data_IF_179901445353
#
_entry.id   IF_179901445353
#
_cell.length_a   1.000
_cell.length_b   1.000
_cell.length_c   1.000
_cell.angle_alpha   90.00
_cell.angle_beta   90.00
_cell.angle_gamma   90.00
#
_symmetry.space_group_name_H-M   'P 1'
#
loop_
_entity.id
_entity.type
_entity.pdbx_description
1 polymer ?
#
# COMPACT_ATOMS: atom_id res chain seq x y z
N UNK A 1 9.09 -13.29 -5.24
CA UNK A 1 8.89 -12.28 -6.66
C UNK A 1 7.96 -11.36 -6.75
N UNK A 2 6.86 -11.66 -6.09
CA UNK A 2 5.98 -10.21 -6.00
C UNK A 2 5.70 -10.06 -4.14
N UNK A 3 6.95 -10.14 -3.26
CA UNK A 3 6.63 -9.71 -2.23
C UNK A 3 6.88 -8.27 -2.31
N UNK A 4 5.46 -7.66 -1.36
CA UNK A 4 5.43 -6.39 -1.90
C UNK A 4 6.66 -5.30 -0.82
N UNK A 5 7.25 -6.28 -0.60
CA UNK A 5 8.56 -6.08 0.16
C UNK A 5 9.71 -5.62 -0.85
N UNK A 6 9.38 -6.40 -1.78
CA UNK A 6 10.48 -6.26 -2.85
C UNK A 6 11.13 -4.97 -3.31
N UNK A 7 10.15 -3.92 -4.03
CA UNK A 7 9.93 -3.25 -4.83
C UNK A 7 10.85 -2.06 -3.52
N UNK A 8 10.82 -1.75 -2.04
CA UNK A 8 11.28 -1.32 -0.73
C UNK A 8 13.01 -1.84 -0.53
N UNK A 9 13.18 -2.61 -0.75
CA UNK A 9 14.52 -3.31 -1.20
C UNK A 9 15.37 -2.69 -2.46
N UNK A 10 14.65 -2.58 -3.56
CA UNK A 10 15.28 -2.16 -4.94
C UNK A 10 15.60 -1.18 -4.49
N UNK A 11 14.58 -0.27 -3.90
CA UNK A 11 14.74 0.99 -3.85
C UNK A 11 15.83 1.54 -3.20
N UNK A 12 16.14 0.75 -1.95
CA UNK A 12 17.12 0.62 -0.68
C UNK A 12 18.16 0.91 -1.44
N UNK A 13 18.26 -0.28 -2.06
CA UNK A 13 20.08 -0.38 -3.51
C UNK A 13 20.35 0.70 -3.44
N UNK A 14 18.86 1.39 -4.32
CA UNK A 14 19.61 2.48 -5.40
C UNK A 14 20.18 3.67 -4.15
N UNK A 15 19.25 4.13 -3.21
CA UNK A 15 19.77 4.62 -2.17
C UNK A 15 20.98 5.03 -1.53
N UNK A 16 21.18 3.72 -1.23
CA UNK A 16 23.11 3.55 -0.75
C UNK A 16 23.91 3.69 -2.35
N UNK A 17 23.59 3.40 -3.28
CA UNK A 17 24.68 4.31 -3.97
C UNK A 17 24.73 5.61 -4.22
N UNK A 18 23.71 6.59 -3.95
CA UNK A 18 24.05 7.99 -3.51
C UNK A 18 24.16 8.77 -2.43
N UNK A 19 23.84 7.97 -1.19
CA UNK A 19 24.61 8.26 -0.17
C UNK A 19 26.36 8.04 0.03
N UNK A 20 26.49 6.52 -1.06
CA UNK A 20 28.34 6.53 -1.16
C UNK A 20 28.88 7.69 -2.41
N UNK A 21 27.90 8.06 -3.18
CA UNK A 21 28.56 9.15 -3.95
C UNK A 21 28.76 10.12 -3.62
N UNK A 22 27.54 10.60 -2.72
CA UNK A 22 27.96 11.84 -1.84
C UNK A 22 29.14 12.12 -0.76
N UNK A 23 29.09 10.88 -0.38
CA UNK A 23 30.46 10.92 0.49
C UNK A 23 31.96 10.78 -0.11
N UNK A 24 31.72 10.31 -0.98
CA UNK A 24 32.89 9.95 -2.05
C UNK A 24 33.41 11.44 -2.39
N UNK A 25 32.46 12.01 -3.36
CA UNK A 25 32.34 13.26 -3.31
C UNK A 25 32.84 14.47 -2.53
N UNK A 26 32.97 13.83 -1.46
CA UNK A 26 33.12 14.94 0.04
C UNK A 26 32.00 15.62 -0.01
N UNK A 27 30.70 15.71 -0.51
CA UNK A 27 29.58 16.35 -0.16
C UNK A 27 28.96 16.37 1.29
N UNK A 28 29.25 15.21 1.97
CA UNK A 28 28.70 14.75 3.26
C UNK A 28 30.07 14.31 4.30
N UNK A 29 29.39 14.83 6.05
CA UNK A 29 30.49 14.36 6.21
C UNK A 29 30.66 12.76 7.06
N UNK A 30 31.80 12.47 7.03
CA UNK A 30 31.82 10.88 8.00
C UNK A 30 30.18 10.44 9.10
N UNK A 31 29.85 11.56 9.70
CA UNK A 31 28.87 11.27 10.44
C UNK A 31 27.43 11.34 9.80
N UNK A 32 27.45 11.76 8.96
CA UNK A 32 25.94 11.54 7.95
C UNK A 32 26.82 10.01 7.56
N UNK A 33 27.27 9.63 6.76
CA UNK A 33 27.87 8.31 6.15
C UNK A 33 27.68 7.41 7.21
N UNK A 34 28.28 7.36 8.84
CA UNK A 34 27.86 6.58 9.54
C UNK A 34 26.60 6.35 9.72
N UNK A 35 25.65 7.21 9.95
CA UNK A 35 24.63 7.36 10.38
C UNK A 35 23.76 6.43 9.75
N UNK A 36 23.71 6.99 8.39
CA UNK A 36 22.96 6.20 7.37
C UNK A 36 23.67 4.59 7.03
N UNK A 37 24.70 4.00 7.21
CA UNK A 37 24.99 2.72 6.97
C UNK A 37 24.40 1.96 8.73
N UNK A 38 24.40 2.62 9.65
CA UNK A 38 24.15 1.96 11.18
C UNK A 38 22.92 2.01 10.95
N UNK A 39 22.07 2.89 10.68
CA UNK A 39 20.42 2.95 10.20
C UNK A 39 19.99 1.67 8.79
N UNK A 40 20.31 2.05 8.11
CA UNK A 40 20.30 0.11 7.24
C UNK A 40 20.49 -1.09 7.72
N UNK A 41 21.66 -1.13 8.50
CA UNK A 41 22.40 -2.48 9.04
C UNK A 41 21.25 -2.51 10.12
N UNK A 42 20.69 -1.61 10.93
CA UNK A 42 19.75 -1.57 12.47
C UNK A 42 18.55 -1.67 12.16
N UNK A 43 18.01 -1.29 10.90
CA UNK A 43 16.73 -1.86 9.98
C UNK A 43 16.80 -3.05 9.63
N UNK A 44 18.01 -3.47 8.83
CA UNK A 44 17.66 -5.07 8.75
C UNK A 44 17.68 -6.22 9.44
N UNK A 45 18.95 -5.90 10.45
CA UNK A 45 18.47 -6.53 11.70
C UNK A 45 17.62 -6.65 12.66
N UNK A 46 16.58 -5.48 12.78
CA UNK A 46 15.31 -5.70 13.36
C UNK A 46 14.45 -6.51 12.21
N UNK A 47 14.48 -6.33 10.68
CA UNK A 47 13.71 -7.17 9.39
C UNK A 47 14.47 -8.78 9.60
N UNK A 48 15.34 -9.58 10.04
CA UNK A 48 15.65 -10.63 10.81
C UNK A 48 15.97 -11.18 11.81
N UNK A 49 15.54 -10.38 12.68
CA UNK A 49 15.23 -10.35 14.29
C UNK A 49 14.37 -11.93 14.35
N UNK A 50 12.99 -11.97 13.55
CA UNK A 50 12.12 -13.13 13.25
C UNK A 50 12.45 -13.86 12.13
N UNK A 51 12.85 -14.86 12.62
CA UNK A 51 13.46 -15.72 11.44
C UNK A 51 12.32 -16.63 10.78
N UNK A 52 12.73 -16.49 9.77
CA UNK A 52 12.17 -17.13 8.45
C UNK A 52 12.25 -18.83 7.87
N UNK A 53 13.01 -19.11 8.81
CA UNK A 53 13.68 -20.41 8.28
C UNK A 53 12.70 -21.50 8.53
N UNK A 54 11.39 -21.54 9.00
CA UNK A 54 10.54 -22.89 9.54
C UNK A 54 9.59 -22.87 8.41
N UNK A 55 9.53 -21.25 8.12
CA UNK A 55 8.32 -20.50 7.33
C UNK A 55 7.85 -21.24 5.91
N UNK A 56 8.59 -21.00 4.89
CA UNK A 56 8.32 -21.61 3.60
C UNK A 56 8.71 -23.21 3.38
N UNK A 57 9.54 -24.07 4.18
CA UNK A 57 9.83 -25.20 3.84
C UNK A 57 8.90 -25.86 3.84
N UNK A 58 7.68 -25.54 4.83
CA UNK A 58 6.86 -26.57 5.13
C UNK A 58 5.17 -26.02 4.03
N UNK A 59 5.43 -24.91 2.94
CA UNK A 59 4.57 -24.86 2.20
C UNK A 59 4.24 -26.12 1.25
N UNK A 60 4.83 -26.94 1.11
CA UNK A 60 5.04 -28.70 0.76
C UNK A 60 4.79 -29.10 1.55
N UNK A 61 4.38 -29.01 2.75
CA UNK A 61 3.79 -29.84 4.12
C UNK A 61 2.11 -29.59 3.99
N UNK A 62 1.34 -30.90 3.51
CA UNK A 62 -0.50 -30.09 3.73
C UNK A 62 -0.08 -30.10 5.30
N UNK A 63 -0.20 -29.40 6.23
CA UNK A 63 -0.71 -29.49 7.01
C UNK A 63 -2.51 -29.24 6.75
N UNK A 64 -3.16 -30.26 7.14
CA UNK A 64 -4.68 -30.66 6.04
C UNK A 64 -5.23 -30.42 7.94
N UNK A 65 -5.63 -28.82 7.95
CA UNK A 65 -6.86 -28.24 8.65
C UNK A 65 -7.71 -28.23 7.72
N UNK A 66 -8.75 -29.46 7.42
CA UNK A 66 -9.95 -29.38 7.07
C UNK A 66 -10.81 -28.60 7.93
N UNK A 67 -11.03 -26.84 7.34
CA UNK A 67 -11.84 -25.73 7.43
C UNK A 67 -13.10 -25.93 6.85
N UNK A 68 -14.15 -25.79 7.16
CA UNK A 68 -15.54 -26.08 6.59
C UNK A 68 -15.74 -24.70 6.23
N UNK A 69 -15.02 -24.35 4.55
CA UNK A 69 -15.50 -23.33 4.40
C UNK A 69 -16.78 -22.46 4.07
N UNK A 70 -17.97 -23.74 3.73
CA UNK A 70 -18.72 -23.91 2.76
C UNK A 70 -19.94 -22.99 4.39
N UNK A 71 -19.79 -22.63 5.12
CA UNK A 71 -20.65 -22.21 6.09
C UNK A 71 -21.11 -20.77 5.96
N UNK A 72 -21.16 -20.10 5.17
CA UNK A 72 -21.05 -18.51 4.93
C UNK A 72 -21.04 -17.95 3.32
N UNK A 73 -21.38 -18.55 2.27
CA UNK A 73 -21.00 -17.88 1.20
C UNK A 73 -21.78 -16.40 0.80
N UNK A 74 -22.82 -16.89 1.74
CA UNK A 74 -23.89 -15.41 1.35
C UNK A 74 -23.42 -14.27 2.19
N UNK A 75 -22.85 -14.48 2.85
CA UNK A 75 -22.35 -13.46 3.76
C UNK A 75 -21.04 -13.05 3.21
N UNK A 76 -20.26 -13.85 2.40
CA UNK A 76 -18.85 -12.76 1.92
C UNK A 76 -19.54 -12.51 0.86
N UNK A 77 -20.70 -13.10 -0.30
CA UNK A 77 -21.11 -12.69 -1.52
C UNK A 77 -21.53 -10.60 -0.74
N UNK A 78 -22.78 -10.95 0.24
CA UNK A 78 -23.28 -9.33 0.28
C UNK A 78 -21.68 -8.35 0.60
N UNK A 79 -21.01 -8.75 1.49
CA UNK A 79 -20.05 -8.24 1.58
C UNK A 79 -18.91 -7.51 0.75
N UNK A 80 -18.66 -8.52 0.15
CA UNK A 80 -18.33 -8.14 -1.55
C UNK A 80 -18.69 -7.24 -1.93
N UNK A 81 -20.09 -6.99 -2.67
CA UNK A 81 -20.75 -5.87 -3.00
C UNK A 81 -20.73 -4.70 -2.32
N UNK A 82 -21.28 -5.01 -1.11
CA UNK A 82 -21.01 -3.69 -0.18
C UNK A 82 -19.64 -3.06 -0.24
N UNK A 83 -18.73 -3.51 -0.17
CA UNK A 83 -17.62 -2.83 -0.35
C UNK A 83 -17.09 -2.40 -1.48
N UNK A 84 -17.53 -3.17 -2.48
CA UNK A 84 -17.77 -2.70 -4.21
C UNK A 84 -18.02 -1.41 -4.23
N UNK A 85 -19.58 -1.18 -3.83
CA UNK A 85 -20.24 -0.46 -3.84
C UNK A 85 -19.40 0.99 -3.39
N UNK A 86 -19.04 0.95 -1.99
CA UNK A 86 -18.35 2.04 -1.54
C UNK A 86 -17.15 1.83 -2.23
N UNK A 87 -16.43 1.28 -2.69
CA UNK A 87 -15.79 1.51 -3.41
C UNK A 87 -15.82 2.62 -4.95
N UNK A 88 -16.43 2.31 -5.46
CA UNK A 88 -17.24 2.88 -6.62
C UNK A 88 -18.18 4.12 -6.30
N UNK A 89 -18.49 4.33 -5.28
CA UNK A 89 -19.14 5.46 -5.17
C UNK A 89 -18.03 6.13 -4.86
N UNK A 90 -17.14 6.26 -4.08
CA UNK A 90 -16.28 6.86 -3.34
C UNK A 90 -14.83 7.57 -4.39
N UNK A 91 -14.54 6.24 -5.35
CA UNK A 91 -13.62 6.75 -6.68
C UNK A 91 -14.77 7.90 -7.66
N UNK A 92 -15.69 7.38 -8.24
CA UNK A 92 -16.68 8.15 -9.12
C UNK A 92 -17.09 9.76 -8.47
N UNK A 93 -16.74 9.67 -6.85
CA UNK A 93 -17.17 11.29 -6.25
C UNK A 93 -15.51 11.80 -6.43
N UNK A 94 -14.46 10.94 -6.16
CA UNK A 94 -12.97 11.61 -6.67
C UNK A 94 -13.09 12.21 -8.21
N UNK A 95 -13.55 11.57 -9.18
CA UNK A 95 -13.65 11.95 -10.39
C UNK A 95 -13.88 12.97 -10.45
N UNK A 96 -15.36 12.96 -10.14
CA UNK A 96 -16.34 14.53 -10.54
C UNK A 96 -16.05 15.65 -9.44
N UNK A 97 -15.36 15.47 -8.69
CA UNK A 97 -14.65 16.71 -7.68
C UNK A 97 -13.02 17.44 -7.85
N UNK A 98 -12.42 16.24 -8.20
CA UNK A 98 -11.22 17.01 -8.49
C UNK A 98 -10.54 16.41 -10.04
N UNK A 99 -11.67 15.12 -10.51
CA UNK A 99 -11.33 15.35 -12.40
C UNK A 99 -9.86 13.90 -12.08
N UNK A 100 -9.33 13.21 -13.11
CA UNK A 100 -8.78 12.12 -13.45
C UNK A 100 -7.35 12.57 -13.01
N UNK A 101 -7.07 11.89 -11.87
CA UNK A 101 -5.35 11.98 -11.39
C UNK A 101 -4.44 11.81 -12.20
N UNK A 102 -4.78 10.87 -13.29
CA UNK A 102 -3.75 10.43 -14.17
C UNK A 102 -3.98 12.06 -15.42
N UNK A 103 -4.51 12.63 -15.09
CA UNK A 103 -4.51 14.10 -16.05
C UNK A 103 -4.18 15.44 -15.95
N UNK A 104 -3.81 15.28 -14.23
CA UNK A 104 -3.54 16.42 -13.42
C UNK A 104 -1.69 16.74 -13.57
N UNK A 105 -1.58 17.51 -12.82
CA UNK A 105 -0.01 18.43 -12.84
C UNK A 105 0.95 17.75 -11.99
N UNK A 106 0.15 17.67 -10.28
CA UNK A 106 0.44 16.88 -9.38
C UNK A 106 -0.59 16.06 -8.78
N UNK A 107 -0.63 14.93 -8.46
CA UNK A 107 -1.24 13.69 -8.02
C UNK A 107 -1.44 14.07 -6.52
N UNK A 108 -0.39 14.74 -6.03
CA UNK A 108 -0.72 14.97 -4.64
C UNK A 108 -1.60 16.46 -4.25
N UNK A 109 -1.87 16.61 -5.05
CA UNK A 109 -2.80 18.05 -4.92
C UNK A 109 -4.28 17.62 -5.28
N UNK A 110 -4.86 16.40 -5.34
CA UNK A 110 -5.87 15.92 -4.97
C UNK A 110 -6.38 15.49 -3.95
N UNK A 111 -5.61 15.59 -2.64
CA UNK A 111 -5.94 15.46 -1.20
C UNK A 111 -5.41 16.81 -0.20
N UNK A 112 -4.79 17.40 -1.15
CA UNK A 112 -4.09 18.78 -0.31
C UNK A 112 -5.25 19.83 0.35
N UNK A 113 -5.98 19.93 0.39
CA UNK A 113 -6.68 21.23 0.19
C UNK A 113 -7.70 20.75 1.85
N UNK A 114 -7.82 19.48 2.34
CA UNK A 114 -8.03 19.21 3.67
C UNK A 114 -9.37 19.33 3.86
N UNK A 115 -10.50 19.41 2.79
CA UNK A 115 -11.73 19.62 3.13
C UNK A 115 -12.50 18.80 2.78
N UNK A 116 -11.96 18.03 3.65
CA UNK A 116 -12.87 16.40 3.77
C UNK A 116 -12.88 15.46 2.42
N UNK A 117 -12.21 16.00 1.20
CA UNK A 117 -11.54 14.68 0.82
C UNK A 117 -10.61 13.65 0.65
N UNK A 118 -9.70 14.30 1.80
CA UNK A 118 -9.44 13.37 2.33
C UNK A 118 -10.09 12.19 2.88
N UNK A 119 -11.22 12.09 3.32
CA UNK A 119 -11.88 10.59 3.50
C UNK A 119 -12.08 10.14 2.23
N UNK A 120 -12.49 10.61 1.39
CA UNK A 120 -12.66 9.77 0.05
C UNK A 120 -11.29 9.42 -0.37
N UNK A 121 -10.23 9.52 -0.21
CA UNK A 121 -8.92 9.11 -0.21
C UNK A 121 -8.70 7.84 0.55
N UNK A 122 -9.07 7.66 1.83
CA UNK A 122 -8.76 6.38 2.44
C UNK A 122 -9.75 5.74 2.43
N UNK A 123 -10.94 5.71 2.21
CA UNK A 123 -12.31 4.96 1.31
C UNK A 123 -11.84 4.12 0.39
N UNK A 124 -10.88 4.96 -0.54
CA UNK A 124 -10.39 4.22 -2.03
C UNK A 124 -9.54 3.18 -1.22
N UNK A 125 -8.62 3.63 -0.41
CA UNK A 125 -7.00 3.23 -0.01
C UNK A 125 -8.02 1.65 0.22
N UNK A 126 -8.27 1.65 1.35
CA UNK A 126 -9.11 0.79 2.23
C UNK A 126 -9.82 -0.24 1.32
N UNK A 127 -10.75 -0.36 0.63
CA UNK A 127 -12.14 -0.86 -0.50
C UNK A 127 -11.32 -1.37 -1.37
N UNK A 128 -10.30 -0.57 -1.81
CA UNK A 128 -9.71 -1.23 -3.18
C UNK A 128 -8.96 -2.35 -2.81
N UNK A 129 -8.14 -2.81 -2.27
CA UNK A 129 -7.65 -3.64 -1.70
C UNK A 129 -8.45 -4.80 -0.94
N UNK A 130 -9.68 -4.42 -0.33
CA UNK A 130 -10.75 -5.32 0.08
C UNK A 130 -11.42 -5.78 -1.17
N UNK A 131 -12.17 -5.18 -1.74
CA UNK A 131 -12.20 -6.14 -2.79
C UNK A 131 -11.54 -6.49 -3.80
N UNK A 132 -10.43 -6.29 -3.65
CA UNK A 132 -9.15 -7.15 -4.96
C UNK A 132 -9.16 -8.73 -4.02
N UNK A 133 -8.69 -8.22 -2.56
CA UNK A 133 -8.77 -9.89 -2.04
C UNK A 133 -9.98 -10.33 -1.55
N UNK A 134 -11.50 -9.87 -1.26
CA UNK A 134 -12.47 -10.80 -1.65
C UNK A 134 -12.61 -11.39 -2.91
N UNK A 135 -12.67 -10.43 -3.82
CA UNK A 135 -12.71 -11.16 -5.15
C UNK A 135 -11.86 -12.48 -5.19
N UNK A 136 -10.69 -12.37 -4.96
CA UNK A 136 -9.44 -13.94 -5.02
C UNK A 136 -10.70 -14.85 -3.82
N UNK A 137 -10.87 -14.52 -3.00
CA UNK A 137 -11.38 -15.22 -1.86
C UNK A 137 -12.87 -15.98 -2.28
N UNK A 138 -13.80 -15.04 -3.17
CA UNK A 138 -15.00 -15.41 -3.67
C UNK A 138 -15.47 -16.11 -4.69
N UNK A 139 -14.26 -15.76 -5.76
CA UNK A 139 -14.33 -16.36 -7.12
C UNK A 139 -13.97 -17.32 -7.34
N UNK A 140 -14.51 -18.57 -8.09
CA UNK A 140 -14.08 -19.67 -8.52
C UNK A 140 -13.10 -19.48 -10.21
N UNK A 141 -12.23 -19.21 -9.95
CA UNK A 141 -11.63 -18.92 -11.24
C UNK A 141 -11.67 -20.49 -11.99
N UNK A 142 -11.90 -21.28 -11.18
CA UNK A 142 -11.67 -23.11 -12.21
C UNK A 142 -12.55 -22.72 -12.96
N UNK A 143 -13.98 -22.58 -12.38
CA UNK A 143 -15.52 -22.73 -13.20
C UNK A 143 -16.10 -21.35 -13.26
N UNK A 144 -15.83 -20.18 -14.13
CA UNK A 144 -16.34 -19.10 -13.96
C UNK A 144 -17.68 -19.00 -14.78
N UNK A 145 -18.98 -18.65 -13.55
CA UNK A 145 -20.04 -18.65 -13.76
C UNK A 145 -20.85 -17.52 -14.13
N UNK A 146 -21.49 -17.57 -14.76
CA UNK A 146 -22.21 -16.26 -15.35
C UNK A 146 -22.91 -15.45 -14.13
N UNK A 147 -23.22 -16.17 -12.99
CA UNK A 147 -23.43 -15.15 -11.14
C UNK A 147 -22.51 -14.68 -10.92
N UNK A 148 -20.77 -14.85 -11.75
CA UNK A 148 -20.05 -13.97 -10.75
C UNK A 148 -19.49 -12.84 -12.29
N UNK A 149 -20.55 -12.96 -12.82
CA UNK A 149 -20.28 -11.95 -14.27
C UNK A 149 -20.17 -10.40 -13.25
N UNK A 150 -21.02 -10.20 -12.41
CA UNK A 150 -21.16 -8.34 -11.74
C UNK A 150 -19.34 -8.43 -10.88
N UNK A 151 -19.14 -9.74 -10.54
CA UNK A 151 -18.00 -9.40 -9.82
C UNK A 151 -16.69 -9.24 -10.72
N UNK A 152 -16.78 -9.75 -11.94
CA UNK A 152 -16.24 -8.84 -13.02
C UNK A 152 -15.94 -7.74 -13.46
N UNK A 153 -17.27 -7.19 -13.46
CA UNK A 153 -17.36 -5.81 -14.37
C UNK A 153 -16.84 -5.05 -12.57
N UNK A 154 -16.95 -5.02 -11.66
CA UNK A 154 -16.42 -4.25 -10.70
C UNK A 154 -14.74 -4.47 -10.69
N UNK A 155 -14.05 -5.70 -11.46
CA UNK A 155 -12.71 -5.53 -11.49
C UNK A 155 -11.85 -4.73 -12.58
N UNK A 156 -13.19 -4.67 -14.01
CA UNK A 156 -12.50 -3.95 -14.58
C UNK A 156 -12.82 -2.61 -13.98
N UNK A 157 -13.84 -2.04 -13.35
CA UNK A 157 -14.03 -0.93 -12.71
C UNK A 157 -12.21 -0.63 -11.84
N UNK A 158 -12.20 -1.10 -11.11
CA UNK A 158 -10.64 -1.64 -9.98
C UNK A 158 -9.74 -1.13 -11.05
N UNK A 159 -9.66 -2.32 -11.96
CA UNK A 159 -8.37 -1.90 -13.26
C UNK A 159 -8.33 -0.96 -13.66
N UNK A 160 -9.36 -0.14 -14.21
CA UNK A 160 -9.65 1.44 -14.90
C UNK A 160 -8.80 2.01 -13.88
N UNK A 161 -9.57 2.17 -12.53
CA UNK A 161 -9.31 3.20 -11.77
C UNK A 161 -7.58 3.24 -11.32
N UNK A 162 -7.16 1.67 -11.07
CA UNK A 162 -5.86 1.85 -10.71
C UNK A 162 -5.02 2.39 -11.83
N UNK A 163 -5.01 2.26 -13.09
CA UNK A 163 -4.39 2.80 -14.50
C UNK A 163 -5.07 4.42 -14.36
N UNK A 164 -6.06 5.02 -14.23
CA UNK A 164 -6.63 6.10 -14.26
C UNK A 164 -6.12 7.28 -12.79
N UNK A 165 -5.54 6.25 -11.50
CA UNK A 165 -5.02 6.94 -10.43
C UNK A 165 -3.52 7.78 -10.83
N UNK A 166 -2.94 7.45 -12.08
CA UNK A 166 -1.48 8.49 -12.18
C UNK A 166 -0.59 7.78 -11.76
N UNK A 167 -0.60 6.80 -10.42
CA UNK A 167 -0.04 6.25 -10.23
C UNK A 167 1.17 4.92 -10.24
N UNK A 168 2.04 4.80 -11.39
CA UNK A 168 2.49 4.02 -11.75
C UNK A 168 2.89 2.62 -10.94
N UNK A 169 2.78 2.55 -9.61
CA UNK A 169 2.94 1.74 -8.67
C UNK A 169 1.22 1.19 -8.19
N UNK A 170 0.45 2.36 -8.66
CA UNK A 170 -0.54 1.45 -8.20
C UNK A 170 -1.30 -0.01 -8.78
N UNK A 171 -0.45 -0.29 -10.15
CA UNK A 171 -0.88 -1.45 -10.83
C UNK A 171 -0.29 -2.89 -10.23
N UNK A 172 0.70 -2.15 -9.29
CA UNK A 172 1.39 -3.69 -8.09
C UNK A 172 1.00 -3.50 -7.09
N UNK A 173 -0.23 -3.09 -6.89
CA UNK A 173 -0.73 -3.75 -5.93
C UNK A 173 -1.47 -4.84 -6.35
N UNK A 174 -2.39 -5.01 -6.98
CA UNK A 174 -2.96 -6.44 -7.67
C UNK A 174 -1.86 -7.59 -7.31
N UNK A 175 -0.51 -7.24 -7.99
CA UNK A 175 0.14 -8.38 -8.10
C UNK A 175 0.38 -8.35 -6.17
N UNK A 176 0.41 -7.95 -5.76
CA UNK A 176 1.06 -7.81 -4.02
C UNK A 176 -0.65 -8.21 -3.13
N UNK A 177 -1.54 -8.10 -3.34
CA UNK A 177 -2.55 -8.29 -2.92
C UNK A 177 -2.58 -9.75 -3.40
N UNK A 178 -2.03 -10.25 -4.69
CA UNK A 178 -2.14 -12.13 -4.97
C UNK A 178 -1.61 -12.64 -4.38
N UNK A 179 0.11 -11.98 -4.03
CA UNK A 179 1.05 -12.86 -3.35
C UNK A 179 0.46 -13.10 -1.53
N UNK A 180 -0.07 -12.17 -1.00
CA UNK A 180 -0.63 -12.13 0.50
C UNK A 180 -1.41 -12.89 0.81
N UNK A 181 -2.92 -13.29 -0.61
CA UNK A 181 -3.68 -14.07 -0.41
C UNK A 181 -3.10 -15.43 -0.77
N UNK A 182 -2.28 -15.98 -1.55
CA UNK A 182 -1.17 -16.48 -1.45
C UNK A 182 -0.61 -17.48 -0.35
N UNK A 183 -0.07 -16.53 0.05
CA UNK A 183 0.85 -16.90 1.33
C UNK A 183 0.10 -17.38 2.72
N UNK A 184 -1.51 -15.87 2.79
CA UNK A 184 -1.78 -16.58 3.65
C UNK A 184 -3.05 -17.65 3.66
N UNK A 185 -3.26 -17.92 2.34
CA UNK A 185 -3.80 -19.54 2.65
C UNK A 185 -3.60 -20.71 2.16
N UNK A 186 -1.77 -20.60 1.94
CA UNK A 186 -1.04 -21.44 1.95
C UNK A 186 -0.46 -21.81 3.38
N UNK A 187 -0.18 -20.60 4.21
CA UNK A 187 0.11 -21.15 5.66
C UNK A 187 -1.26 -21.72 6.68
N UNK A 188 -2.39 -21.46 6.01
CA UNK A 188 -3.51 -22.10 6.64
C UNK A 188 -3.99 -22.80 5.95
N UNK A 189 -3.19 -23.83 5.32
CA UNK A 189 -3.73 -24.95 4.81
C UNK A 189 -4.43 -25.22 3.42
N UNK A 190 -4.94 -24.38 2.32
CA UNK A 190 -5.76 -24.31 1.63
C UNK A 190 -4.56 -24.94 0.22
N UNK A 191 -5.31 -25.61 -0.91
CA UNK A 191 -4.74 -26.00 -1.63
C UNK A 191 -4.57 -24.59 -3.05
N UNK A 192 -3.50 -24.44 -3.46
CA UNK A 192 -3.36 -22.80 -3.98
C UNK A 192 -2.53 -23.70 -5.10
N UNK A 193 -2.33 -25.32 -5.55
CA UNK A 193 -1.65 -25.48 -6.71
C UNK A 193 -2.09 -24.93 -8.28
N UNK A 194 -3.51 -24.65 -8.04
CA UNK A 194 -4.11 -24.45 -9.04
C UNK A 194 -3.83 -22.99 -9.67
N UNK A 195 -3.45 -21.93 -8.53
CA UNK A 195 -3.13 -20.30 -8.40
C UNK A 195 -1.66 -20.35 -9.10
N UNK A 196 -0.81 -21.29 -8.59
CA UNK A 196 0.91 -21.18 -8.45
C UNK A 196 0.68 -21.52 -9.99
N UNK A 197 -0.24 -22.73 -10.69
CA UNK A 197 -0.51 -23.29 -12.05
C UNK A 197 -0.32 -22.32 -12.77
N UNK A 198 -1.39 -21.51 -12.90
CA UNK A 198 -1.47 -20.83 -13.87
C UNK A 198 -0.35 -19.39 -14.01
N UNK A 199 -0.65 -18.80 -12.93
CA UNK A 199 0.91 -17.96 -12.42
C UNK A 199 2.07 -18.13 -13.34
N UNK A 200 2.60 -19.30 -13.12
CA UNK A 200 3.76 -19.70 -13.70
C UNK A 200 3.90 -20.08 -15.41
N UNK A 201 2.58 -20.70 -15.57
CA UNK A 201 1.95 -20.43 -16.92
C UNK A 201 2.13 -19.27 -17.49
N UNK A 202 1.75 -18.35 -17.17
CA UNK A 202 1.28 -16.64 -17.55
C UNK A 202 2.16 -15.32 -17.25
N UNK A 203 3.27 -15.97 -16.35
CA UNK A 203 3.66 -14.67 -15.54
C UNK A 203 4.83 -14.07 -16.62
N UNK A 204 5.41 -14.52 -17.53
CA UNK A 204 5.92 -13.90 -18.84
C UNK A 204 5.13 -12.86 -19.87
N UNK A 205 3.73 -13.51 -19.73
CA UNK A 205 2.82 -12.48 -20.16
C UNK A 205 2.67 -11.07 -19.39
N UNK A 206 1.94 -11.13 -18.47
CA UNK A 206 1.82 -10.69 -17.30
C UNK A 206 2.82 -9.61 -17.28
N UNK A 207 4.47 -10.46 -17.29
CA UNK A 207 5.71 -9.26 -17.44
C UNK A 207 5.42 -7.79 -17.91
N UNK A 208 5.29 -8.36 -19.83
CA UNK A 208 5.49 -7.99 -20.95
C UNK A 208 3.84 -7.05 -20.90
N UNK A 209 2.78 -7.34 -20.81
CA UNK A 209 1.69 -6.60 -20.31
C UNK A 209 2.01 -5.43 -19.29
N UNK A 210 1.97 -5.70 -18.31
CA UNK A 210 2.53 -4.73 -17.24
C UNK A 210 3.80 -3.67 -17.86
N UNK A 211 4.60 -3.83 -18.19
CA UNK A 211 6.13 -3.20 -18.75
C UNK A 211 5.23 -2.49 -20.04
N UNK A 212 4.16 -3.06 -20.95
CA UNK A 212 3.93 -2.08 -21.48
C UNK A 212 2.67 -0.91 -21.00
N UNK A 213 2.27 -1.55 -20.35
CA UNK A 213 1.25 -0.21 -19.52
C UNK A 213 1.94 0.46 -18.99
N UNK A 214 3.06 0.33 -18.05
CA UNK A 214 4.03 1.05 -17.30
C UNK A 214 4.73 2.39 -18.45
N UNK A 215 5.02 1.68 -19.01
CA UNK A 215 5.47 2.41 -20.64
C UNK A 215 4.37 3.30 -20.97
N UNK A 216 3.48 2.97 -21.36
CA UNK A 216 2.58 4.07 -21.81
C UNK A 216 2.00 4.80 -20.83
N UNK A 217 1.59 4.81 -19.69
CA UNK A 217 1.45 5.78 -18.68
C UNK A 217 2.58 6.62 -18.26
N UNK A 218 3.75 6.10 -18.20
CA UNK A 218 5.01 7.20 -18.25
C UNK A 218 4.74 8.41 -19.76
N UNK A 219 4.85 7.65 -20.88
CA UNK A 219 5.01 8.14 -22.28
C UNK A 219 3.67 9.13 -22.53
N UNK A 220 2.04 9.14 -21.75
CA UNK A 220 1.11 9.99 -21.82
C UNK A 220 1.12 11.33 -20.72
N UNK A 221 2.00 10.55 -19.87
CA UNK A 221 2.70 11.68 -18.50
C UNK A 221 3.51 12.94 -19.38
N UNK A 222 4.49 12.20 -19.68
CA UNK A 222 5.74 13.57 -20.45
C UNK A 222 5.64 14.24 -21.87
N UNK A 223 4.52 13.60 -22.21
CA UNK A 223 3.87 13.95 -23.62
C UNK A 223 3.08 15.58 -23.54
N UNK A 224 3.18 15.95 -22.05
CA UNK A 224 2.27 16.98 -21.23
C UNK A 224 3.22 18.32 -21.19
N UNK A 225 4.86 17.65 -21.04
CA UNK A 225 5.52 18.77 -21.04
C UNK A 225 6.56 19.17 -21.83
N UNK A 226 6.28 20.16 -22.53
CA UNK A 226 6.17 20.37 -23.90
C UNK A 226 7.51 21.11 -24.51
N UNK A 227 8.05 21.44 -23.47
CA UNK A 227 10.01 21.79 -23.98
C UNK A 227 11.35 21.06 -23.69
N UNK A 228 11.26 19.81 -23.05
CA UNK A 228 12.42 19.31 -23.29
C UNK A 228 12.67 17.59 -23.24
N UNK A 229 11.37 17.06 -22.91
CA UNK A 229 11.11 15.40 -22.60
C UNK A 229 10.98 14.71 -23.63
N UNK A 230 10.66 14.99 -24.74
CA UNK A 230 10.24 14.44 -26.40
C UNK A 230 11.42 13.21 -26.46
N UNK A 231 12.42 12.77 -26.08
CA UNK A 231 13.57 12.36 -26.45
C UNK A 231 13.93 11.39 -25.37
N UNK A 232 13.39 11.22 -24.52
CA UNK A 232 13.70 10.50 -23.08
C UNK A 232 12.80 9.15 -23.17
N UNK A 233 13.92 7.91 -23.26
CA UNK A 233 13.53 6.82 -23.89
C UNK A 233 12.43 6.49 -22.97
N UNK A 234 11.43 5.58 -22.24
CA UNK A 234 11.09 5.26 -21.52
C UNK A 234 11.60 4.26 -20.43
N UNK A 235 12.79 3.84 -20.88
CA UNK A 235 13.11 2.70 -20.37
C UNK A 235 14.66 4.14 -19.20
N UNK A 236 14.83 4.84 -20.25
CA UNK A 236 16.34 5.57 -19.16
C UNK A 236 15.22 6.62 -18.49
N UNK A 237 13.52 6.46 -18.43
CA UNK A 237 12.79 7.61 -17.93
C UNK A 237 12.77 6.65 -16.36
N UNK A 238 12.48 5.20 -16.54
CA UNK A 238 12.32 4.33 -15.85
C UNK A 238 13.13 4.27 -14.64
N UNK A 239 14.58 3.79 -15.46
CA UNK A 239 16.14 4.18 -14.78
C UNK A 239 16.54 5.63 -13.53
N UNK A 240 15.89 6.71 -14.38
CA UNK A 240 16.15 7.80 -13.31
C UNK A 240 15.55 7.56 -12.39
N UNK A 241 14.16 7.07 -12.01
CA UNK A 241 13.19 6.85 -11.09
C UNK A 241 14.00 6.17 -10.41
N UNK A 242 14.53 4.95 -10.78
CA UNK A 242 15.40 3.82 -9.25
C UNK A 242 16.86 5.20 -8.98
N UNK A 243 17.31 5.81 -9.94
CA UNK A 243 18.27 7.04 -9.07
C UNK A 243 17.58 7.60 -8.17
N UNK A 244 16.45 8.47 -8.90
CA UNK A 244 15.74 9.65 -7.80
C UNK A 244 14.84 9.17 -6.61
N UNK A 245 15.28 7.68 -5.86
CA UNK A 245 14.57 7.09 -5.25
C UNK A 245 15.35 7.52 -3.63
N UNK A 246 16.83 7.64 -4.38
CA UNK A 246 17.61 8.51 -2.80
C UNK A 246 17.78 10.49 -3.06
N UNK A 247 16.94 11.19 -3.61
CA UNK A 247 16.46 12.27 -3.72
C UNK A 247 16.46 13.09 -2.36
N UNK A 248 15.59 12.13 -1.27
CA UNK A 248 16.01 12.90 -0.21
C UNK A 248 17.39 12.72 0.19
N UNK A 249 18.55 12.46 0.34
CA UNK A 249 19.61 12.22 0.48
C UNK A 249 20.30 13.28 0.18
N UNK A 250 20.18 13.77 -1.17
CA UNK A 250 20.74 14.88 -1.75
C UNK A 250 19.99 16.23 -1.60
N UNK A 251 18.63 16.26 -0.81
CA UNK A 251 17.93 17.13 -0.12
C UNK A 251 18.49 17.40 0.96
N UNK A 252 18.71 16.65 1.93
CA UNK A 252 18.98 16.63 3.04
C UNK A 252 20.26 16.73 3.77
N UNK A 253 21.54 15.79 3.65
CA UNK A 253 22.67 15.97 3.70
C UNK A 253 23.78 16.98 3.27
N UNK A 254 23.48 17.39 2.41
CA UNK A 254 24.45 18.50 1.83
C UNK A 254 24.68 19.79 2.63
N UNK A 255 25.59 20.56 3.15
CA UNK A 255 25.79 21.29 3.89
C UNK A 255 24.88 21.42 5.43
N UNK A 256 24.44 20.27 5.49
CA UNK A 256 23.69 19.73 6.88
C UNK A 256 22.21 20.44 6.76
N UNK A 257 21.86 20.38 5.67
CA UNK A 257 20.24 20.76 5.54
C UNK A 257 19.29 20.14 6.48
N UNK A 258 19.48 18.97 6.89
CA UNK A 258 18.46 18.44 7.68
C UNK A 258 18.38 19.18 9.37
N UNK A 259 19.68 19.98 9.85
CA UNK A 259 19.17 20.66 10.55
C UNK A 259 18.88 22.03 10.59
N UNK A 260 18.56 22.53 9.69
CA UNK A 260 17.67 23.18 9.59
C UNK A 260 16.09 23.12 9.86
N UNK A 261 15.91 21.85 9.66
CA UNK A 261 14.46 21.63 9.71
C UNK A 261 14.02 21.44 11.45
N UNK A 262 13.38 21.82 12.10
CA UNK A 262 13.05 22.01 13.33
C UNK A 262 12.31 20.63 13.66
N UNK A 263 13.30 19.93 14.69
CA UNK A 263 13.16 18.32 15.16
C UNK A 263 12.30 18.14 16.67
N UNK A 264 11.14 19.14 16.75
CA UNK A 264 10.35 18.87 17.77
C UNK A 264 9.16 19.48 17.25
N UNK A 265 8.09 18.54 17.54
CA UNK A 265 8.29 17.01 18.47
C UNK A 265 8.10 16.18 17.48
N UNK A 266 8.82 15.30 18.09
CA UNK A 266 9.38 13.50 16.92
C UNK A 266 8.17 13.04 16.47
N UNK A 267 7.49 12.89 17.65
CA UNK A 267 6.46 12.00 17.74
C UNK A 267 4.89 12.42 16.86
N UNK A 268 4.80 13.45 16.88
CA UNK A 268 3.98 14.51 16.28
C UNK A 268 3.85 14.29 14.50
N UNK A 269 5.46 14.22 14.46
CA UNK A 269 5.53 14.23 13.17
C UNK A 269 5.39 12.64 12.44
N UNK A 270 5.41 11.60 13.32
CA UNK A 270 4.89 10.54 13.19
C UNK A 270 4.02 9.86 12.69
N UNK A 271 3.12 10.43 13.60
CA UNK A 271 1.23 10.45 14.08
C UNK A 271 0.29 11.77 13.19
N UNK A 272 1.33 12.50 12.46
CA UNK A 272 0.70 13.69 12.20
C UNK A 272 -1.01 13.63 11.31
N UNK A 273 -1.00 12.60 11.05
CA UNK A 273 -2.47 12.52 10.56
C UNK A 273 -3.07 12.12 11.02
N UNK A 274 -3.07 11.02 12.08
CA UNK A 274 -3.95 10.65 13.28
C UNK A 274 -4.00 11.90 14.03
N UNK A 275 -3.43 12.68 14.36
CA UNK A 275 -3.55 14.53 15.10
C UNK A 275 -4.79 15.48 14.20
N UNK A 276 -4.19 15.12 12.94
CA UNK A 276 -5.01 15.89 11.97
C UNK A 276 -6.97 15.33 11.88
N UNK A 277 -6.24 14.81 11.58
CA UNK A 277 -8.02 13.50 11.60
C UNK A 277 -8.77 13.75 12.74
N UNK A 278 -8.15 13.35 13.84
CA UNK A 278 -8.30 13.55 15.18
C UNK A 278 -9.12 15.01 15.78
N UNK A 279 -8.76 16.15 14.82
CA UNK A 279 -8.28 17.84 15.34
C UNK A 279 -7.95 17.88 16.80
N UNK A 280 -6.98 17.39 17.01
CA UNK A 280 -6.15 17.28 18.32
C UNK A 280 -5.30 18.78 17.94
N UNK A 281 -4.85 18.47 17.04
CA UNK A 281 -4.43 20.26 16.37
C UNK A 281 -5.26 20.68 15.19
N UNK A 282 -5.24 22.15 14.75
CA UNK A 282 -5.18 22.43 14.09
C UNK A 282 -4.55 22.06 12.78
N UNK A 283 -4.92 21.80 11.37
CA UNK A 283 -3.58 21.37 10.43
C UNK A 283 -2.57 22.38 9.98
N UNK A 284 -2.89 23.56 10.48
CA UNK A 284 -2.02 24.50 10.04
C UNK A 284 -0.20 24.55 11.26
N UNK A 285 -0.93 24.10 12.04
CA UNK A 285 0.01 23.69 13.63
C UNK A 285 0.70 22.05 13.51
N UNK A 286 0.17 21.53 12.21
CA UNK A 286 1.14 20.64 11.68
C UNK A 286 2.14 20.31 10.95
N UNK A 287 3.44 19.97 11.40
CA UNK A 287 4.35 20.18 10.31
C UNK A 287 4.05 19.77 9.02
N UNK A 288 4.85 20.23 8.11
CA UNK A 288 4.60 19.72 6.66
C UNK A 288 5.45 17.99 6.37
N UNK A 289 5.28 17.61 5.56
CA UNK A 289 5.93 16.63 5.34
C UNK A 289 7.20 16.74 5.01
N UNK A 290 8.40 16.41 5.92
CA UNK A 290 9.99 16.60 5.60
C UNK A 290 9.94 16.73 4.25
N UNK A 291 10.02 15.81 3.07
CA UNK A 291 9.99 15.98 1.51
C UNK A 291 9.84 16.73 1.34
N UNK A 292 8.90 17.52 1.27
CA UNK A 292 8.09 18.44 0.47
C UNK A 292 8.64 20.00 1.29
N UNK A 293 9.27 19.62 2.05
CA UNK A 293 9.81 21.20 3.05
C UNK A 293 11.21 21.09 2.53
N UNK A 294 11.69 19.88 2.17
CA UNK A 294 13.48 19.76 2.17
C UNK A 294 13.29 20.19 0.76
N UNK A 295 12.65 19.41 -0.43
CA UNK A 295 12.40 20.05 -1.86
C UNK A 295 12.12 21.85 -1.76
N UNK A 296 11.28 23.13 -1.04
CA UNK A 296 10.55 23.59 -0.89
C UNK A 296 12.29 24.94 -0.14
N UNK A 297 12.77 24.14 0.01
CA UNK A 297 14.43 25.09 0.85
C UNK A 297 15.04 24.87 -0.45
N UNK A 298 15.51 23.92 -1.66
CA UNK A 298 16.15 24.32 -2.40
C UNK A 298 15.39 24.97 -3.85
N UNK A 299 14.33 24.45 -4.14
CA UNK A 299 13.35 24.51 -5.48
C UNK A 299 11.97 25.15 -4.82
N UNK A 300 11.61 26.15 -4.40
CA UNK A 300 10.11 26.72 -3.86
C UNK A 300 9.43 26.61 -5.35
N UNK A 301 8.01 26.21 -5.07
CA UNK A 301 7.32 25.62 -5.83
C UNK A 301 5.93 25.82 -5.39
N UNK A 302 5.09 26.26 -5.80
CA UNK A 302 3.27 26.27 -5.61
C UNK A 302 2.59 24.70 -5.66
N UNK A 303 4.06 23.62 -6.23
CA UNK A 303 3.21 22.69 -6.27
C UNK A 303 3.57 21.68 -5.20
N UNK A 304 2.67 21.01 -4.36
CA UNK A 304 2.95 20.01 -3.12
C UNK A 304 3.50 18.65 -3.95
N UNK A 305 4.87 18.44 -3.62
CA UNK A 305 5.43 17.34 -4.18
C UNK A 305 6.67 17.47 -3.30
N UNK A 306 7.40 15.95 -3.59
CA UNK A 306 8.31 16.00 -2.58
C UNK A 306 9.34 14.73 -2.90
N UNK A 307 10.55 14.78 -2.36
CA UNK A 307 11.02 13.10 -1.85
C UNK A 307 10.63 12.60 -0.98
N UNK A 308 10.40 10.69 -1.02
CA UNK A 308 10.03 10.26 0.42
C UNK A 308 10.99 10.54 1.15
N UNK A 309 10.51 10.58 2.52
CA UNK A 309 10.85 10.86 3.86
C UNK A 309 11.69 9.53 4.21
N UNK A 310 12.47 9.22 3.71
CA UNK A 310 12.96 7.74 4.47
C UNK A 310 13.78 7.72 5.75
N UNK A 311 13.37 6.45 6.18
CA UNK A 311 13.54 5.78 8.11
C UNK A 311 14.79 6.78 8.31
N UNK A 312 15.85 6.66 7.98
CA UNK A 312 17.11 7.15 8.05
C UNK A 312 17.04 8.69 8.41
N UNK A 313 16.78 9.37 7.01
CA UNK A 313 16.61 10.83 7.19
C UNK A 313 15.82 11.54 8.22
N UNK A 314 14.16 10.78 8.60
CA UNK A 314 13.39 10.98 9.24
C UNK A 314 13.67 10.57 10.45
N UNK A 315 14.49 9.59 10.76
CA UNK A 315 14.75 9.13 11.94
C UNK A 315 15.98 10.40 12.56
N UNK A 316 17.14 10.50 11.99
CA UNK A 316 17.96 11.67 12.45
C UNK A 316 18.00 13.06 12.55
N UNK A 317 16.75 13.58 11.96
CA UNK A 317 16.08 14.90 12.19
C UNK A 317 15.23 14.61 13.62
N UNK A 318 14.33 13.99 13.74
CA UNK A 318 13.63 13.69 14.42
C UNK A 318 13.88 13.23 16.26
N UNK A 319 14.89 11.99 15.80
CA UNK A 319 15.43 11.25 16.96
C UNK A 319 16.85 11.45 17.02
N UNK A 320 17.48 12.13 16.61
CA UNK A 320 19.05 12.68 16.51
C UNK A 320 19.38 10.81 16.00
N UNK A 321 20.93 11.21 15.91
CA UNK A 321 22.21 10.05 15.99
C UNK A 321 21.75 9.10 15.93
N UNK A 322 21.64 8.33 17.59
CA UNK A 322 21.20 7.06 18.75
C UNK A 322 19.81 6.91 18.28
N UNK A 323 19.16 7.72 18.84
CA UNK A 323 17.60 7.33 18.05
C UNK A 323 17.52 6.91 16.89
N UNK A 324 17.84 7.57 15.91
CA UNK A 324 17.81 7.25 14.48
C UNK A 324 17.68 5.59 14.22
N UNK A 325 18.93 5.10 14.91
CA UNK A 325 19.26 3.67 14.88
C UNK A 325 18.20 2.59 15.64
N UNK A 326 17.64 3.26 16.58
CA UNK A 326 17.02 1.90 17.54
C UNK A 326 15.36 2.52 16.73
N UNK A 327 15.12 3.53 16.29
CA UNK A 327 13.62 3.79 15.15
C UNK A 327 13.55 3.13 14.32
N UNK A 328 14.89 3.00 13.14
CA UNK A 328 15.54 2.10 12.15
C UNK A 328 15.14 0.66 12.51
N UNK A 329 15.94 0.28 13.85
CA UNK A 329 15.80 -1.20 14.13
C UNK A 329 13.83 -1.73 14.37
N UNK A 330 13.43 -0.93 15.29
CA UNK A 330 11.75 -0.85 15.14
C UNK A 330 10.41 -1.09 14.19
N UNK A 331 11.31 -0.64 13.18
CA UNK A 331 10.56 -0.41 11.76
C UNK A 331 10.47 -1.79 11.32
N UNK A 332 12.19 -1.83 11.08
CA UNK A 332 12.42 -3.73 10.68
C UNK A 332 11.78 -4.51 11.70
N UNK A 333 11.15 -4.37 12.55
CA UNK A 333 10.94 -5.72 13.77
C UNK A 333 9.37 -5.58 13.40
N UNK A 334 8.72 -4.39 12.94
CA UNK A 334 7.17 -4.46 13.16
C UNK A 334 7.32 -5.24 11.28
N UNK A 335 7.76 -4.96 10.51
CA UNK A 335 8.09 -5.60 9.13
C UNK A 335 7.90 -7.08 9.23
N UNK A 336 8.89 -7.59 9.98
CA UNK A 336 9.05 -8.71 10.44
C UNK A 336 8.47 -9.80 10.66
N UNK A 337 7.38 -8.87 11.88
CA UNK A 337 6.37 -9.66 12.31
C UNK A 337 5.01 -9.62 11.59
N UNK A 338 4.64 -8.48 11.17
CA UNK A 338 3.79 -8.90 9.81
C UNK A 338 4.23 -9.74 8.99
N UNK A 339 4.95 -10.55 8.23
CA UNK A 339 5.30 -11.01 7.18
C UNK A 339 5.79 -12.75 7.72
N UNK A 340 6.11 -12.41 8.97
CA UNK A 340 6.30 -14.07 10.02
C UNK A 340 5.64 -14.43 10.67
N UNK A 341 4.85 -13.15 11.37
CA UNK A 341 4.10 -13.91 12.61
C UNK A 341 2.60 -13.98 12.61
N UNK A 342 2.24 -12.62 12.02
CA UNK A 342 0.83 -12.34 12.06
C UNK A 342 0.03 -13.55 11.15
N UNK A 343 0.53 -13.86 10.02
CA UNK A 343 -0.14 -15.07 9.26
C UNK A 343 -0.79 -15.59 9.84
N UNK A 344 0.19 -16.44 10.90
CA UNK A 344 0.43 -17.45 11.36
C UNK A 344 -0.64 -17.80 12.74
N UNK A 345 -0.56 -16.23 13.60
CA UNK A 345 -1.99 -16.22 14.54
C UNK A 345 -3.26 -15.85 14.55
N UNK A 346 -3.68 -15.14 13.27
CA UNK A 346 -4.67 -15.37 12.92
C UNK A 346 -5.43 -16.17 12.30
N UNK A 347 -6.71 -16.69 12.98
CA UNK A 347 -7.64 -17.88 12.57
C UNK A 347 -7.55 -17.50 11.02
N UNK A 348 -7.69 -18.49 10.40
CA UNK A 348 -8.28 -18.36 8.92
C UNK A 348 -9.82 -17.91 8.71
N UNK A 349 -9.99 -16.65 8.05
CA UNK A 349 -11.10 -16.19 7.71
C UNK A 349 -10.82 -15.34 6.49
N UNK A 350 -11.79 -15.16 6.15
CA UNK A 350 -11.45 -14.14 4.76
C UNK A 350 -10.77 -12.42 5.21
N UNK A 351 -11.69 -12.49 6.50
CA UNK A 351 -11.60 -11.12 7.38
C UNK A 351 -10.14 -11.05 7.53
N UNK A 352 -9.35 -11.73 8.50
CA UNK A 352 -7.95 -11.67 9.02
C UNK A 352 -7.17 -11.94 7.86
N UNK A 353 -7.39 -12.48 6.68
CA UNK A 353 -6.25 -12.85 5.58
C UNK A 353 -6.88 -10.91 4.78
N UNK A 354 -8.02 -10.32 4.64
CA UNK A 354 -7.89 -8.95 4.14
C UNK A 354 -6.81 -7.98 4.99
N UNK A 355 -7.39 -8.75 6.27
CA UNK A 355 -6.69 -7.70 7.56
C UNK A 355 -4.75 -7.96 7.29
N UNK A 356 -4.36 -8.72 7.18
CA UNK A 356 -2.97 -9.52 6.83
C UNK A 356 -2.85 -8.58 5.76
N UNK A 357 -3.12 -9.04 4.37
CA UNK A 357 -2.94 -8.63 3.15
C UNK A 357 -2.56 -7.16 3.08
N UNK A 358 -3.71 -6.21 3.96
CA UNK A 358 -3.61 -4.80 3.85
C UNK A 358 -2.33 -4.01 4.39
N UNK A 359 -2.40 -4.89 5.83
CA UNK A 359 -0.85 -4.50 6.64
C UNK A 359 0.64 -4.89 6.28
N UNK A 360 0.40 -5.65 5.25
CA UNK A 360 1.80 -6.37 5.07
C UNK A 360 2.13 -5.49 3.43
N UNK A 361 1.16 -5.10 2.61
CA UNK A 361 1.12 -4.08 1.79
C UNK A 361 1.67 -2.88 2.06
N UNK A 362 1.08 -1.89 3.00
CA UNK A 362 1.04 -0.85 3.63
C UNK A 362 2.55 -0.72 4.40
N UNK A 363 2.58 -1.57 5.28
CA UNK A 363 3.52 -1.16 6.16
C UNK A 363 5.12 -1.74 5.58
N UNK A 364 4.89 -2.28 4.03
CA UNK A 364 6.43 -2.31 3.68
C UNK A 364 7.12 -1.33 3.13
N UNK A 365 5.88 -0.27 3.08
CA UNK A 365 6.59 1.25 2.58
C UNK A 365 6.95 1.84 3.67
N UNK A 366 7.39 0.95 5.31
CA UNK A 366 7.75 2.01 6.25
C UNK A 366 9.14 2.01 6.10
N UNK A 367 10.17 1.20 5.19
CA UNK A 367 11.35 1.53 4.95
C UNK A 367 11.47 2.93 4.07
N UNK A 368 10.59 3.26 3.06
CA UNK A 368 11.11 4.76 1.92
C UNK A 368 10.70 5.34 2.91
N UNK A 369 8.94 5.23 3.21
CA UNK A 369 8.49 6.60 3.65
C UNK A 369 7.55 5.64 5.26
N UNK A 370 8.08 6.12 6.79
CA UNK A 370 7.48 5.98 8.22
C UNK A 370 6.03 6.82 8.25
N UNK A 371 6.16 7.52 7.62
CA UNK A 371 4.48 8.67 7.82
C UNK A 371 3.62 7.77 6.92
N UNK A 372 4.50 8.16 5.89
CA UNK A 372 3.24 7.40 4.68
C UNK A 372 2.54 6.00 5.85
N UNK A 373 3.16 4.74 5.78
CA UNK A 373 3.23 3.91 6.76
C UNK A 373 2.13 3.97 7.97
N UNK A 374 2.41 4.76 8.73
CA UNK A 374 1.18 5.05 9.65
C UNK A 374 0.15 5.85 9.52
N UNK A 375 -0.07 6.48 8.35
CA UNK A 375 -1.35 7.09 7.92
C UNK A 375 -1.68 6.00 7.59
N UNK A 376 -1.28 4.75 6.67
CA UNK A 376 -1.91 3.60 5.78
C UNK A 376 -2.69 2.83 7.23
N UNK A 377 -2.12 2.57 8.55
CA UNK A 377 -2.34 2.06 9.61
C UNK A 377 -3.51 2.97 10.51
N UNK A 378 -3.73 4.38 10.36
CA UNK A 378 -4.54 5.27 10.91
C UNK A 378 -5.72 4.76 9.73
N UNK A 379 -5.60 4.72 8.44
CA UNK A 379 -6.83 4.50 7.41
C UNK A 379 -7.51 3.39 7.95
N UNK A 380 -6.89 2.07 7.75
CA UNK A 380 -7.51 1.02 8.39
C UNK A 380 -8.06 1.06 9.50
N UNK A 381 -7.67 1.75 10.76
CA UNK A 381 -8.32 1.84 12.32
C UNK A 381 -9.47 2.49 12.36
N UNK A 382 -9.41 3.16 11.14
CA UNK A 382 -10.90 4.81 11.19
C UNK A 382 -11.65 3.95 10.60
N UNK A 383 -11.63 3.74 8.70
CA UNK A 383 -12.43 3.62 8.16
C UNK A 383 -13.13 2.31 7.95
N UNK A 384 -11.98 1.08 8.34
CA UNK A 384 -12.43 0.05 8.11
C UNK A 384 -13.34 -0.62 9.60
N UNK A 385 -13.18 -0.38 10.73
CA UNK A 385 -14.57 -0.21 11.75
C UNK A 385 -15.64 -0.07 11.39
N UNK A 386 -15.25 1.23 10.85
CA UNK A 386 -16.97 1.80 10.58
C UNK A 386 -17.89 1.13 9.50
N UNK A 387 -17.55 0.98 8.08
CA UNK A 387 -17.65 0.34 7.26
C UNK A 387 -17.53 -1.23 7.82
N UNK A 388 -17.31 -2.00 8.06
CA UNK A 388 -17.53 -3.22 8.93
C UNK A 388 -18.72 -3.56 9.66
N UNK A 389 -18.77 -2.78 10.49
CA UNK A 389 -20.05 -2.19 11.18
C UNK A 389 -21.49 -2.43 10.54
N UNK A 390 -21.33 -1.54 9.91
CA UNK A 390 -22.26 -1.15 8.56
C UNK A 390 -22.71 -2.42 8.06
N UNK A 391 -21.27 -3.41 7.19
CA UNK A 391 -21.43 -4.10 6.42
C UNK A 391 -22.05 -5.45 7.32
N UNK A 392 -22.04 -5.37 8.87
CA UNK A 392 -22.47 -6.34 9.56
C UNK A 392 -24.15 -6.25 9.62
N UNK A 393 -24.30 -5.23 9.85
CA UNK A 393 -25.82 -4.87 10.16
C UNK A 393 -26.62 -4.97 8.75
N UNK A 394 -26.06 -4.58 7.45
CA UNK A 394 -27.04 -4.98 5.92
C UNK A 394 -26.83 -6.48 6.06
N UNK A 395 -26.02 -6.93 5.88
CA UNK A 395 -25.61 -8.81 5.97
C UNK A 395 -26.41 -9.19 7.33
N UNK A 396 -26.95 -8.81 8.21
CA UNK A 396 -27.86 -9.51 9.11
C UNK A 396 -29.01 -9.35 8.90
N UNK A 397 -29.63 -7.83 8.64
CA UNK A 397 -30.95 -7.23 7.90
C UNK A 397 -31.63 -8.18 6.54
N UNK A 398 -30.81 -8.39 5.49
CA UNK A 398 -30.93 -8.87 4.29
C UNK A 398 -31.09 -10.85 4.44
N UNK A 399 -30.54 -10.91 5.72
CA UNK A 399 -30.47 -12.31 5.46
C UNK A 399 -31.58 -12.68 6.55
N UNK A 400 -32.71 -11.82 7.47
CA UNK A 400 -33.30 -12.20 7.97
C UNK A 400 -34.83 -11.83 7.11
N UNK A 401 -34.53 -10.97 5.87
CA UNK A 401 -35.48 -10.75 5.20
C UNK A 401 -35.20 -12.08 4.11
N UNK A 402 -34.51 -12.69 3.62
CA UNK A 402 -34.58 -13.66 2.74
C UNK A 402 -35.03 -14.79 3.11
N UNK A 403 -34.53 -15.08 5.04
CA UNK A 403 -35.20 -15.89 5.92
C UNK A 403 -36.89 -15.83 6.08
N UNK A 404 -37.19 -15.04 5.68
CA UNK A 404 -38.93 -14.93 6.05
C UNK A 404 -39.73 -15.56 4.81
N UNK A 405 -39.23 -14.71 3.53
CA UNK A 405 -39.63 -14.86 2.55
C UNK A 405 -39.73 -16.14 2.15
N UNK A 406 -38.81 -16.94 2.43
CA UNK A 406 -38.50 -18.69 2.30
C UNK A 406 -39.60 -19.29 3.22
N UNK A 407 -40.17 -19.15 4.43
CA UNK A 407 -41.18 -19.47 5.01
C UNK A 407 -42.30 -19.25 4.89
N UNK A 408 -42.24 -17.57 4.07
CA UNK A 408 -43.77 -17.25 3.77
C UNK A 408 -44.22 -18.39 2.29
N UNK A 409 -43.20 -18.69 1.09
CA UNK A 409 -43.48 -19.37 0.19
C UNK A 409 -43.59 -20.84 0.60
N UNK A 410 -43.04 -21.32 1.74
CA UNK A 410 -43.23 -22.80 2.12
C UNK A 410 -44.60 -23.09 2.55
N UNK A 411 -45.44 -21.97 2.80
CA UNK A 411 -46.50 -22.03 4.10
C UNK A 411 -47.56 -22.13 2.69
N UNK A 412 -47.25 -21.32 1.50
CA UNK A 412 -48.51 -20.72 0.93
C UNK A 412 -48.21 -22.17 -0.51
N UNK A 413 -47.21 -22.64 -0.28
CA UNK A 413 -47.32 -24.40 -0.99
C UNK A 413 -47.62 -25.69 0.03
N UNK A 414 -48.30 -25.11 0.77
CA UNK A 414 -48.50 -26.51 1.87
C UNK A 414 -50.37 -26.33 1.79
N UNK A 415 -51.00 -25.38 1.20
CA UNK A 415 -52.26 -24.57 1.29
C UNK A 415 -52.68 -25.08 0.11
#
# INVERSE_FOLDING_TARGET
>A
MFDPYLLSVVASVFSVADVALLYISNNISFYLFSSFILTQISFWLGLYSISIANTYGNLLSPYKKIYNTNLNTTKKEITFYFFSIVFILSQTAIYILKGIPLFMASRLDTFAEGTGEGVLGRLTDVTSIFVLYYFLDTVDLKLPKITDLPKWLVMIFLFLSLLLSGSKSSFLITFSVFWCYMVYSSMNGIDISYFLNIFKKHYKKILVVSLILVSGIIIGQNSKDDEISSTINPLLSLGMRFIHSGDVYWYAYPNNIYLTIDGEPSFKALFLDAFGLLRIYEYKELPQAIGITLKDIHHPSDTVSGPNARHNVFGLIYFGFFGSIIFSYLLGVIISFLRNILPRTLKYSSLNGFIFTYLVIKLSLLDTDPMLGFTYVNNILIVFPILYIINMFITDTLIAITSKEITSEAEIINV
#
